data_IF_921953571121
#
_entry.id   IF_921953571121
#
_cell.length_a   1.000
_cell.length_b   1.000
_cell.length_c   1.000
_cell.angle_alpha   90.00
_cell.angle_beta   90.00
_cell.angle_gamma   90.00
#
_symmetry.space_group_name_H-M   'P 1'
#
loop_
_entity.id
_entity.type
_entity.pdbx_description
1 polymer ?
#
# COMPACT_ATOMS: atom_id res chain seq x y z
N UNK A 1 12.06 -1.04 -5.04
CA UNK A 1 11.29 -0.26 -4.19
C UNK A 1 11.69 0.59 -3.80
N UNK A 2 10.86 1.76 -3.57
CA UNK A 2 11.99 3.35 -3.62
C UNK A 2 12.07 3.50 -1.98
N UNK A 3 11.66 2.25 -1.02
CA UNK A 3 11.93 2.52 0.42
C UNK A 3 12.38 1.48 1.26
N UNK A 4 13.26 0.75 0.70
CA UNK A 4 13.68 -0.45 1.09
C UNK A 4 14.95 -0.23 2.53
N UNK A 5 15.72 0.76 1.90
CA UNK A 5 17.21 0.82 2.25
C UNK A 5 16.51 1.73 3.86
N UNK A 6 15.49 2.89 3.45
CA UNK A 6 15.27 3.25 4.78
C UNK A 6 14.43 1.97 5.72
N UNK A 7 13.60 1.44 5.31
CA UNK A 7 13.58 0.50 5.87
C UNK A 7 14.05 -0.77 6.64
N UNK A 8 15.66 -0.74 6.11
CA UNK A 8 16.68 -1.50 6.41
C UNK A 8 17.75 -0.76 7.79
N UNK A 9 17.67 0.90 7.40
CA UNK A 9 18.07 1.14 8.41
C UNK A 9 17.47 1.52 10.04
N UNK A 10 16.03 1.49 9.48
CA UNK A 10 15.17 1.58 10.93
C UNK A 10 14.75 0.34 11.48
N UNK A 11 14.68 -0.71 10.97
CA UNK A 11 15.12 -2.38 11.32
C UNK A 11 15.69 -2.01 12.38
N UNK A 12 17.24 -1.87 11.98
CA UNK A 12 18.31 -2.37 12.73
C UNK A 12 18.68 -1.18 13.78
N UNK A 13 18.28 0.13 13.93
CA UNK A 13 18.60 1.05 14.87
C UNK A 13 17.09 0.78 15.84
N UNK A 14 15.69 0.40 15.28
CA UNK A 14 14.83 0.05 16.13
C UNK A 14 14.84 -1.56 16.53
N UNK A 15 15.08 -2.34 16.37
CA UNK A 15 15.41 -4.13 16.48
C UNK A 15 14.17 -4.47 16.12
N UNK A 16 13.73 -4.26 15.08
CA UNK A 16 11.90 -4.51 14.94
C UNK A 16 12.21 -6.26 14.75
N UNK A 17 11.00 -6.71 15.63
CA UNK A 17 10.70 -8.43 15.13
C UNK A 17 10.89 -8.60 14.16
N UNK A 18 11.32 -9.89 14.08
CA UNK A 18 10.82 -10.85 12.59
C UNK A 18 10.10 -11.13 12.03
N UNK A 19 9.14 -11.26 12.62
CA UNK A 19 7.35 -11.40 12.64
C UNK A 19 7.36 -10.15 12.16
N UNK A 20 7.90 -8.95 12.31
CA UNK A 20 7.48 -7.38 11.64
C UNK A 20 7.55 -7.55 10.21
N UNK A 21 9.31 -7.81 9.90
CA UNK A 21 9.52 -8.06 8.27
C UNK A 21 9.23 -9.47 7.67
N UNK A 22 8.75 -10.33 8.22
CA UNK A 22 7.60 -11.47 7.69
C UNK A 22 6.37 -10.37 7.15
N UNK A 23 5.21 -10.38 8.34
CA UNK A 23 4.02 -9.45 7.83
C UNK A 23 4.37 -8.52 6.76
N UNK A 24 5.31 -7.52 7.30
CA UNK A 24 5.57 -6.41 6.27
C UNK A 24 5.76 -7.14 4.30
N UNK A 25 6.44 -7.91 4.49
CA UNK A 25 7.19 -8.50 3.18
C UNK A 25 5.77 -9.61 2.60
N UNK A 26 4.90 -9.92 3.28
CA UNK A 26 4.02 -10.51 3.13
C UNK A 26 2.95 -9.59 2.31
N UNK A 27 2.28 -8.44 3.19
CA UNK A 27 1.45 -7.35 2.38
C UNK A 27 2.43 -6.53 1.12
N UNK A 28 3.54 -6.49 1.17
CA UNK A 28 4.18 -6.18 0.07
C UNK A 28 3.48 -6.97 -1.13
N UNK A 29 3.56 -8.38 -0.88
CA UNK A 29 3.62 -9.49 -2.20
C UNK A 29 1.77 -9.58 -2.69
N UNK A 30 0.90 -8.99 -1.38
CA UNK A 30 -0.47 -8.85 -2.03
C UNK A 30 -0.92 -7.70 -2.57
N UNK A 31 -0.11 -6.28 -1.91
CA UNK A 31 -0.31 -4.68 -2.59
C UNK A 31 0.65 -5.45 -4.34
N UNK A 32 1.21 -5.91 -4.56
CA UNK A 32 1.87 -6.26 -5.91
C UNK A 32 1.17 -7.23 -6.50
N UNK A 33 0.90 -8.16 -6.35
CA UNK A 33 -0.78 -9.09 -6.72
C UNK A 33 -1.92 -8.27 -7.10
N UNK A 34 -2.48 -6.91 -5.82
CA UNK A 34 -3.40 -6.47 -6.65
C UNK A 34 -3.29 -5.52 -7.68
N UNK A 35 -2.00 -4.73 -7.68
CA UNK A 35 -1.51 -3.92 -8.71
C UNK A 35 -1.38 -4.42 -10.47
N UNK A 36 -1.03 -5.85 -10.28
CA UNK A 36 -0.81 -6.45 -11.62
C UNK A 36 -2.18 -7.13 -11.67
N UNK A 37 -3.13 -7.68 -11.09
CA UNK A 37 -4.34 -8.03 -11.17
C UNK A 37 -5.11 -6.91 -11.49
N UNK A 38 -5.07 -5.44 -11.24
CA UNK A 38 -5.61 -4.00 -10.74
C UNK A 38 -7.09 -4.46 -9.90
N UNK A 39 -7.06 -4.96 -8.63
CA UNK A 39 -8.09 -5.03 -7.88
C UNK A 39 -7.42 -4.42 -6.63
N UNK A 40 -9.04 -4.15 -6.10
CA UNK A 40 -9.01 -3.32 -4.82
C UNK A 40 -9.04 -1.58 -5.31
N UNK A 41 -7.95 -1.16 -4.77
CA UNK A 41 -8.14 0.44 -4.68
C UNK A 41 -7.33 0.31 -5.96
N UNK A 42 -6.69 -0.21 -6.69
CA UNK A 42 -6.37 -0.04 -7.90
C UNK A 42 -7.08 -0.38 -9.20
N UNK A 43 -8.23 -1.37 -8.92
CA UNK A 43 -9.50 -1.24 -10.24
C UNK A 43 -10.05 -0.28 -10.68
N UNK A 44 -9.91 -0.04 -11.89
CA UNK A 44 -10.88 1.43 -12.37
C UNK A 44 -12.20 1.94 -11.81
N UNK A 45 -12.82 0.77 -11.16
CA UNK A 45 -13.83 0.97 -10.80
C UNK A 45 -14.03 1.61 -9.54
N UNK A 46 -13.20 1.19 -8.60
CA UNK A 46 -12.96 1.76 -7.57
C UNK A 46 -12.27 2.98 -7.48
N UNK A 47 -11.81 3.77 -8.35
CA UNK A 47 -10.85 4.86 -8.50
C UNK A 47 -11.95 5.88 -8.67
N UNK A 48 -13.00 5.25 -9.85
CA UNK A 48 -14.15 6.22 -9.95
C UNK A 48 -14.62 6.72 -8.90
N UNK A 49 -15.58 5.70 -8.11
CA UNK A 49 -16.00 5.54 -6.95
C UNK A 49 -15.52 7.11 -6.23
N UNK A 50 -14.51 6.70 -5.87
CA UNK A 50 -13.61 7.70 -4.90
C UNK A 50 -13.88 9.00 -5.18
N UNK A 51 -13.48 8.89 -6.71
CA UNK A 51 -13.01 10.44 -7.40
C UNK A 51 -14.31 11.10 -7.23
N UNK A 52 -15.64 10.19 -7.75
CA UNK A 52 -16.83 10.92 -8.13
C UNK A 52 -17.37 11.66 -6.63
N UNK A 53 -17.18 10.17 -5.60
CA UNK A 53 -17.24 11.13 -4.29
C UNK A 53 -16.41 12.36 -3.46
N UNK A 54 -15.54 11.95 -4.00
CA UNK A 54 -14.95 13.86 -3.72
C UNK A 54 -15.20 14.74 -4.46
N UNK A 55 -16.05 14.14 -5.61
CA UNK A 55 -16.35 15.82 -6.31
C UNK A 55 -17.52 15.77 -5.70
N UNK A 56 -18.80 15.22 -5.24
CA UNK A 56 -19.85 15.13 -4.77
C UNK A 56 -19.54 16.20 -3.12
N UNK A 57 -18.57 16.07 -2.33
CA UNK A 57 -17.96 16.49 -1.32
C UNK A 57 -17.23 18.21 -1.42
N UNK A 58 -16.60 18.04 -2.89
CA UNK A 58 -15.90 19.15 -2.93
C UNK A 58 -16.65 20.56 -3.94
N UNK A 59 -17.90 20.13 -4.09
CA UNK A 59 -19.36 20.95 -4.53
C UNK A 59 -20.11 21.26 -3.41
N UNK A 60 -19.66 21.52 -2.15
CA UNK A 60 -20.20 21.72 -1.18
C UNK A 60 -19.52 23.34 -0.26
#
# INVERSE_FOLDING_TARGET
>A
MLDVDEYELHSKLMQYPNDIDYILKENVKILVDWINNGKGPFSKGYVDIWYNRYKQLSHK
#
